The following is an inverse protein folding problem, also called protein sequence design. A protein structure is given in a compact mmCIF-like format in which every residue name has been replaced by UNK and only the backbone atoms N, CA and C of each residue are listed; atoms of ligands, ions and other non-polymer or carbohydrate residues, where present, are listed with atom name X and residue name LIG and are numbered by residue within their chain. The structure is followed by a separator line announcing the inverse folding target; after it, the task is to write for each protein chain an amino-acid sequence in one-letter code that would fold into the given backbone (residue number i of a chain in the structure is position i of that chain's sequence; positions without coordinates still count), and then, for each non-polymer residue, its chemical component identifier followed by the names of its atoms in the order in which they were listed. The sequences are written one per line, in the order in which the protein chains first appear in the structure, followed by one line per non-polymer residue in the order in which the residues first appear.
data_IF_473524530884
#
_entry.id   IF_473524530884
#
_cell.length_a   1.000
_cell.length_b   1.000
_cell.length_c   1.000
_cell.angle_alpha   90.00
_cell.angle_beta   90.00
_cell.angle_gamma   90.00
#
_symmetry.space_group_name_H-M   'P 1'
#
loop_
_entity.id
_entity.type
_entity.pdbx_description
1 polymer ?
#
# COMPACT_ATOMS: atom_id res chain seq x y z
N UNK A 1 36.85 8.33 31.61
CA UNK A 1 37.42 7.26 30.77
C UNK A 1 36.79 7.09 28.87
N UNK A 2 37.86 6.76 28.44
CA UNK A 2 37.45 7.22 26.61
C UNK A 2 36.95 5.18 26.65
N UNK A 3 35.88 5.35 26.23
CA UNK A 3 35.10 4.61 25.34
C UNK A 3 35.71 4.32 24.45
N UNK A 4 36.33 3.08 24.27
CA UNK A 4 36.99 2.66 23.24
C UNK A 4 36.26 1.80 22.42
N UNK A 5 35.80 2.16 20.99
CA UNK A 5 34.68 1.42 20.72
C UNK A 5 35.54 0.43 19.47
N UNK A 6 35.13 -0.63 19.94
CA UNK A 6 35.86 -1.86 19.13
C UNK A 6 34.86 -1.90 17.90
N UNK A 7 36.48 -2.81 16.83
CA UNK A 7 35.43 -3.10 15.47
C UNK A 7 34.33 -4.09 15.77
N UNK A 8 34.39 -5.04 16.62
CA UNK A 8 33.28 -5.84 16.66
C UNK A 8 32.35 -5.14 17.38
N UNK A 9 31.74 -3.72 17.70
CA UNK A 9 30.45 -2.78 18.33
C UNK A 9 30.52 -2.44 17.13
N UNK A 10 31.45 -1.53 16.11
CA UNK A 10 30.85 -1.25 14.63
C UNK A 10 30.08 -2.50 13.78
N UNK A 11 30.76 -3.40 13.87
CA UNK A 11 30.38 -4.41 13.21
C UNK A 11 28.91 -5.28 13.57
N UNK A 12 28.42 -4.64 14.62
CA UNK A 12 27.16 -4.99 15.42
C UNK A 12 25.94 -3.70 14.86
N UNK A 13 26.36 -2.81 15.03
CA UNK A 13 25.83 -1.51 14.82
C UNK A 13 25.38 -1.65 13.11
N UNK A 14 26.36 -2.42 12.20
CA UNK A 14 26.17 -2.34 10.84
C UNK A 14 24.96 -3.56 10.81
N UNK A 15 24.98 -4.55 11.36
CA UNK A 15 24.00 -5.61 11.04
C UNK A 15 22.83 -4.85 11.92
N UNK A 16 23.03 -4.46 12.90
CA UNK A 16 21.40 -3.95 13.68
C UNK A 16 20.54 -2.89 12.32
N UNK A 17 21.65 -1.89 11.70
CA UNK A 17 20.99 -1.32 10.70
C UNK A 17 20.38 -1.28 9.47
N UNK A 18 21.28 -2.51 8.89
CA UNK A 18 21.23 -3.94 8.14
C UNK A 18 19.75 -4.48 7.95
N UNK A 19 19.26 -4.65 9.48
CA UNK A 19 17.75 -5.29 9.50
C UNK A 19 16.64 -4.08 9.89
N UNK A 20 17.15 -2.90 10.37
CA UNK A 20 15.90 -2.19 10.26
C UNK A 20 15.95 -1.60 9.00
N UNK A 21 16.86 -1.60 7.75
CA UNK A 21 16.27 -1.26 6.46
C UNK A 21 15.57 -2.47 5.74
N UNK A 22 15.84 -3.61 5.98
CA UNK A 22 15.16 -4.57 5.10
C UNK A 22 13.52 -4.70 6.02
N UNK A 23 13.48 -3.92 7.09
CA UNK A 23 11.90 -3.66 8.22
C UNK A 23 10.67 -2.56 7.33
N UNK A 24 12.68 -1.33 7.36
CA UNK A 24 11.77 -0.24 6.14
C UNK A 24 10.94 -0.62 4.90
N UNK A 25 11.91 -1.59 4.03
CA UNK A 25 11.83 -2.49 3.22
C UNK A 25 9.77 -3.02 3.32
N UNK A 26 9.90 -3.78 3.92
CA UNK A 26 8.65 -4.17 3.86
C UNK A 26 7.41 -3.35 3.80
N UNK A 27 7.65 -2.34 5.13
CA UNK A 27 6.99 -1.21 5.23
C UNK A 27 6.57 0.01 4.30
N UNK A 28 7.45 -0.53 3.27
CA UNK A 28 7.45 0.91 2.08
C UNK A 28 6.39 -0.12 0.93
N UNK A 29 6.74 -1.85 1.22
CA UNK A 29 6.02 -2.21 0.25
C UNK A 29 4.40 -2.25 0.36
N UNK A 30 4.03 -2.25 1.93
CA UNK A 30 3.28 -2.64 2.33
C UNK A 30 2.15 -0.63 2.18
N UNK A 31 2.93 0.22 2.45
CA UNK A 31 2.19 1.39 2.31
C UNK A 31 1.88 1.67 1.09
N UNK A 32 3.39 0.84 -0.10
CA UNK A 32 2.31 1.26 -1.75
C UNK A 32 1.48 0.56 -2.12
N UNK A 33 1.30 -0.99 -1.48
CA UNK A 33 0.46 -1.61 -2.17
C UNK A 33 -1.27 -1.23 -1.49
N UNK A 34 -1.12 -0.02 -0.46
CA UNK A 34 -2.38 0.05 0.39
C UNK A 34 -2.76 1.82 0.17
N UNK A 35 -1.80 1.93 -1.24
CA UNK A 35 -2.12 3.66 -1.65
C UNK A 35 -2.51 3.53 -2.62
N UNK A 36 -3.87 4.18 -3.13
CA UNK A 36 -3.96 3.86 -4.32
C UNK A 36 -3.32 4.82 -5.32
N UNK A 37 -3.14 4.66 -6.79
CA UNK A 37 -2.34 5.02 -8.18
C UNK A 37 -3.36 6.63 -8.33
N UNK A 38 -2.52 7.20 -8.86
CA UNK A 38 -3.31 8.43 -9.38
C UNK A 38 -4.67 8.04 -10.83
N UNK A 39 -4.40 7.16 -11.16
CA UNK A 39 -5.61 6.50 -11.77
C UNK A 39 -6.47 5.94 -10.70
N UNK A 40 -6.53 5.23 -10.01
CA UNK A 40 -7.50 4.56 -9.16
C UNK A 40 -8.29 5.86 -7.89
N UNK A 41 -7.13 6.54 -7.51
CA UNK A 41 -8.02 7.84 -6.94
C UNK A 41 -9.29 8.76 -8.00
N UNK A 42 -8.38 8.87 -9.25
CA UNK A 42 -9.80 9.33 -10.36
C UNK A 42 -10.42 9.28 -10.56
N UNK A 43 -10.59 7.33 -10.62
CA UNK A 43 -12.17 6.13 -10.57
C UNK A 43 -12.54 6.43 -9.49
N UNK A 44 -11.95 6.52 -8.62
CA UNK A 44 -12.52 6.43 -7.38
C UNK A 44 -13.91 8.11 -6.78
N UNK A 45 -13.13 8.89 -7.58
CA UNK A 45 -13.96 10.54 -7.18
C UNK A 45 -15.04 10.16 -8.73
N UNK A 46 -14.85 9.71 -9.48
CA UNK A 46 -15.47 9.43 -10.61
C UNK A 46 -16.95 8.60 -10.27
N UNK A 47 -16.63 7.65 -9.39
CA UNK A 47 -17.74 6.44 -8.86
C UNK A 47 -18.42 7.32 -7.84
N UNK A 48 -17.73 8.34 -6.76
CA UNK A 48 -18.48 8.85 -5.50
C UNK A 48 -19.42 10.14 -6.13
N UNK A 49 -19.45 10.66 -7.19
CA UNK A 49 -19.50 11.61 -8.09
C UNK A 49 -20.99 10.81 -9.06
N UNK A 50 -20.65 10.12 -9.26
CA UNK A 50 -22.09 8.89 -9.70
C UNK A 50 -23.07 8.62 -8.42
N UNK A 51 -22.64 8.30 -7.82
CA UNK A 51 -23.27 7.66 -6.31
C UNK A 51 -24.28 9.12 -5.84
N UNK A 52 -23.50 10.09 -5.54
CA UNK A 52 -23.83 11.34 -5.55
C UNK A 52 -25.00 11.91 -6.31
N UNK A 53 -25.07 11.42 -7.60
CA UNK A 53 -26.16 12.21 -8.31
C UNK A 53 -27.30 10.84 -9.03
N UNK A 54 -27.41 9.80 -8.11
CA UNK A 54 -27.51 8.86 -8.03
C UNK A 54 -27.94 8.14 -9.07
N UNK A 55 -27.17 8.17 -10.48
CA UNK A 55 -26.42 7.72 -11.68
C UNK A 55 -25.75 6.67 -11.91
N UNK A 56 -26.52 5.75 -11.40
CA UNK A 56 -25.54 4.02 -11.49
C UNK A 56 -25.94 3.05 -12.39
N UNK A 57 -26.47 4.45 -13.28
CA UNK A 57 -26.60 3.16 -14.78
C UNK A 57 -25.32 2.62 -15.36
N UNK A 58 -24.43 3.04 -15.02
CA UNK A 58 -22.65 2.06 -15.52
C UNK A 58 -22.83 0.91 -14.44
N UNK A 59 -23.54 0.70 -14.17
CA UNK A 59 -23.24 -0.18 -12.46
C UNK A 59 -24.22 -1.71 -12.17
N UNK A 60 -23.78 -2.96 -12.21
CA UNK A 60 -24.79 -3.40 -11.84
C UNK A 60 -25.03 -4.19 -10.56
N UNK A 61 -26.40 -4.36 -10.35
CA UNK A 61 -26.88 -4.69 -8.64
C UNK A 61 -25.55 -6.20 -8.54
N UNK A 62 -25.55 -6.05 -6.98
CA UNK A 62 -24.58 -6.92 -6.89
C UNK A 62 -25.03 -8.77 -6.56
N UNK A 63 -26.30 -9.04 -6.94
CA UNK A 63 -27.23 -9.72 -6.67
C UNK A 63 -26.97 -10.65 -8.34
N UNK A 64 -26.52 -9.74 -9.09
CA UNK A 64 -26.09 -9.75 -11.04
C UNK A 64 -25.10 -10.56 -11.31
N UNK A 65 -23.79 -10.35 -9.98
CA UNK A 65 -22.45 -10.07 -9.70
C UNK A 65 -21.95 -11.50 -11.02
N UNK A 66 -22.78 -12.92 -10.45
CA UNK A 66 -22.19 -13.95 -10.63
C UNK A 66 -23.05 -14.29 -12.29
N UNK A 67 -23.70 -13.65 -12.85
CA UNK A 67 -24.05 -13.87 -14.23
C UNK A 67 -23.18 -13.25 -15.06
N UNK A 68 -22.91 -12.00 -14.42
CA UNK A 68 -22.17 -10.65 -15.33
C UNK A 68 -20.66 -11.51 -15.53
N UNK A 69 -20.31 -12.21 -14.88
CA UNK A 69 -19.33 -12.65 -14.65
C UNK A 69 -18.40 -14.29 -15.16
N UNK A 70 -19.63 -14.73 -15.77
CA UNK A 70 -20.11 -15.98 -16.31
C UNK A 70 -19.41 -15.90 -18.07
N UNK A 71 -19.86 -14.33 -18.79
CA UNK A 71 -19.32 -14.15 -19.86
C UNK A 71 -17.99 -14.38 -20.59
#
# INVERSE_FOLDING_TARGET
MQETVSLSDVLKEIREMRERLERLEELLEDFIDSTLTPEEEELLREVEEKIKKDDLSDFIPLEKLDEALKE
#
